data_IF_841223249551
#
_entry.id   IF_841223249551
#
_cell.length_a   1.000
_cell.length_b   1.000
_cell.length_c   1.000
_cell.angle_alpha   90.00
_cell.angle_beta   90.00
_cell.angle_gamma   90.00
#
_symmetry.space_group_name_H-M   'P 1'
#
loop_
_entity.id
_entity.type
_entity.pdbx_description
1 polymer ?
#
# COMPACT_ATOMS: atom_id res chain seq x y z
N UNK A 1 3.33 26.46 -17.20
CA UNK A 1 4.77 26.42 -15.86
C UNK A 1 5.37 24.98 -16.31
N UNK A 2 6.88 25.62 -15.75
CA UNK A 2 7.77 23.93 -16.47
C UNK A 2 7.57 22.99 -15.05
N UNK A 3 7.29 21.98 -15.34
CA UNK A 3 7.22 21.07 -14.31
C UNK A 3 7.96 19.89 -14.81
N UNK A 4 8.80 19.52 -13.68
CA UNK A 4 9.28 18.47 -13.42
C UNK A 4 9.06 17.20 -12.47
N UNK A 5 8.80 15.48 -12.29
CA UNK A 5 8.46 15.11 -11.51
C UNK A 5 9.36 13.98 -11.25
N UNK A 6 10.04 14.30 -10.24
CA UNK A 6 11.32 13.04 -9.62
C UNK A 6 10.04 12.06 -9.20
N UNK A 7 11.03 11.05 -10.04
CA UNK A 7 10.35 9.39 -9.13
C UNK A 7 11.67 8.48 -9.08
N UNK A 8 11.16 8.14 -7.62
CA UNK A 8 12.23 7.01 -7.14
C UNK A 8 12.32 6.03 -7.88
N UNK A 9 11.27 5.27 -8.73
CA UNK A 9 11.17 4.01 -9.26
C UNK A 9 11.71 3.92 -11.22
N UNK A 10 11.91 3.08 -11.58
CA UNK A 10 12.16 2.53 -13.00
C UNK A 10 11.31 3.66 -13.90
N UNK A 11 10.22 3.66 -13.43
CA UNK A 11 8.49 4.13 -14.31
C UNK A 11 7.88 5.02 -13.51
N UNK A 12 7.41 5.96 -14.08
CA UNK A 12 6.63 6.58 -13.25
C UNK A 12 5.39 5.78 -13.02
N UNK A 13 4.63 5.80 -12.09
CA UNK A 13 3.17 5.35 -11.45
C UNK A 13 3.00 5.00 -10.89
N UNK A 14 4.04 4.96 -9.70
CA UNK A 14 3.89 4.48 -8.11
C UNK A 14 2.75 2.96 -7.94
N UNK A 15 2.08 2.94 -7.34
CA UNK A 15 1.75 1.81 -6.86
C UNK A 15 0.41 1.65 -7.65
N UNK A 16 0.01 2.31 -8.71
CA UNK A 16 -0.53 1.77 -9.80
C UNK A 16 -0.18 1.21 -10.73
N UNK A 17 1.22 1.28 -10.98
CA UNK A 17 2.29 0.75 -11.83
C UNK A 17 2.85 -0.76 -11.02
N UNK A 18 3.45 -0.31 -9.81
CA UNK A 18 3.90 -1.46 -9.55
C UNK A 18 3.58 -2.31 -8.37
N UNK A 19 1.89 -1.60 -7.91
CA UNK A 19 1.55 -2.49 -6.66
C UNK A 19 -0.01 -2.90 -7.13
N UNK A 20 -0.55 -2.25 -8.27
CA UNK A 20 -1.66 -2.85 -8.63
C UNK A 20 -1.20 -4.34 -9.45
N UNK A 21 -2.16 -5.50 -9.67
CA UNK A 21 -1.48 -6.02 -10.85
C UNK A 21 -2.16 -5.61 -11.78
N UNK A 22 -1.43 -6.31 -12.85
CA UNK A 22 -1.72 -6.02 -14.37
C UNK A 22 -3.20 -6.57 -14.42
N UNK A 23 -3.35 -7.71 -14.17
CA UNK A 23 -4.78 -8.12 -14.71
C UNK A 23 -5.99 -8.16 -13.72
N UNK A 24 -5.80 -6.57 -13.01
CA UNK A 24 -6.71 -5.64 -12.63
C UNK A 24 -6.35 -4.42 -13.03
N UNK A 25 -5.43 -3.51 -13.57
CA UNK A 25 -4.98 -2.32 -14.21
C UNK A 25 -4.07 -2.39 -15.09
N UNK A 26 -4.42 -2.29 -16.18
CA UNK A 26 -3.76 -2.45 -17.20
C UNK A 26 -2.64 -1.47 -17.85
N UNK A 27 -1.27 -1.68 -17.95
CA UNK A 27 -0.46 -0.59 -17.44
C UNK A 27 -0.44 0.47 -18.75
N UNK A 28 -1.01 0.31 -20.12
CA UNK A 28 -1.10 0.52 -21.02
C UNK A 28 -2.15 2.71 -20.99
N UNK A 29 -2.77 2.38 -19.61
CA UNK A 29 -3.81 2.75 -19.10
C UNK A 29 -3.06 4.09 -18.41
N UNK A 30 -1.84 3.50 -17.72
CA UNK A 30 -0.92 4.76 -16.90
C UNK A 30 0.29 5.24 -18.27
N UNK A 31 0.51 4.48 -19.39
CA UNK A 31 1.32 4.74 -20.02
C UNK A 31 0.84 5.94 -20.89
N UNK A 32 -0.12 6.09 -21.46
CA UNK A 32 -1.13 6.64 -22.46
C UNK A 32 -1.08 8.18 -21.45
N UNK A 33 -1.56 7.82 -20.04
CA UNK A 33 -1.56 8.89 -19.14
C UNK A 33 -0.24 9.84 -18.90
N UNK A 34 0.87 9.14 -18.85
CA UNK A 34 2.29 9.22 -18.78
C UNK A 34 2.59 10.08 -20.30
N UNK A 35 2.27 9.38 -21.30
CA UNK A 35 2.66 10.13 -22.52
C UNK A 35 2.18 11.51 -22.64
N UNK A 36 0.98 11.77 -22.53
CA UNK A 36 -0.11 12.98 -22.44
C UNK A 36 0.62 14.02 -22.02
N UNK A 37 0.86 13.55 -20.94
CA UNK A 37 1.58 14.31 -19.46
C UNK A 37 2.98 15.19 -20.60
N UNK A 38 3.82 13.98 -20.78
CA UNK A 38 5.42 14.41 -21.49
C UNK A 38 4.94 15.66 -22.99
N UNK A 39 3.92 15.02 -23.66
CA UNK A 39 3.40 15.62 -24.47
C UNK A 39 2.78 17.18 -24.41
N UNK A 40 2.40 17.24 -23.30
CA UNK A 40 2.24 19.15 -22.60
C UNK A 40 3.63 19.44 -21.85
N UNK A 41 4.31 18.68 -22.08
CA UNK A 41 5.83 19.37 -21.63
C UNK A 41 6.45 19.07 -19.70
N UNK A 42 5.57 18.13 -19.34
CA UNK A 42 5.72 17.51 -18.02
C UNK A 42 7.41 16.83 -18.17
N UNK A 43 8.44 17.04 -17.57
CA UNK A 43 9.31 15.71 -17.72
C UNK A 43 9.54 15.00 -16.77
N UNK A 44 9.48 13.73 -16.55
CA UNK A 44 9.78 12.63 -15.41
C UNK A 44 11.31 12.76 -15.12
N UNK A 45 12.00 12.49 -14.07
CA UNK A 45 13.35 11.99 -13.29
C UNK A 45 13.28 11.10 -12.89
N UNK A 46 13.08 9.98 -13.23
CA UNK A 46 12.87 8.26 -13.16
C UNK A 46 14.14 7.75 -12.28
N UNK A 47 14.11 6.85 -11.62
CA UNK A 47 15.70 6.38 -10.63
C UNK A 47 16.20 7.32 -9.86
N UNK A 48 15.39 8.39 -9.50
CA UNK A 48 15.42 9.98 -8.87
C UNK A 48 14.67 9.87 -7.31
N UNK A 49 15.19 9.35 -5.98
CA UNK A 49 14.83 9.52 -4.76
C UNK A 49 15.07 10.54 -4.29
N UNK A 50 14.28 11.59 -4.03
CA UNK A 50 14.69 13.23 -3.27
C UNK A 50 14.84 12.38 -1.96
N UNK A 51 15.96 13.59 -1.55
CA UNK A 51 16.13 13.20 -0.23
C UNK A 51 17.19 11.59 -0.10
N UNK A 52 17.30 10.84 -1.03
CA UNK A 52 18.69 9.92 -0.97
C UNK A 52 19.85 10.60 -2.88
N UNK A 53 19.29 10.37 -3.57
CA UNK A 53 19.97 10.34 -4.88
C UNK A 53 20.08 12.20 -5.04
N UNK A 54 19.23 12.69 -4.54
CA UNK A 54 19.56 14.45 -4.70
C UNK A 54 19.19 15.22 -3.22
N UNK A 55 19.60 15.75 -3.42
CA UNK A 55 19.04 16.53 -1.74
C UNK A 55 18.05 17.39 -1.54
N UNK A 56 16.76 17.00 -0.84
CA UNK A 56 15.49 17.49 -0.96
C UNK A 56 15.77 19.11 -0.79
N UNK A 57 16.56 19.70 -0.03
CA UNK A 57 17.05 20.92 0.21
C UNK A 57 17.33 21.61 -1.13
N UNK A 58 17.79 21.05 -2.15
CA UNK A 58 18.68 21.61 -3.20
C UNK A 58 17.48 21.79 -4.38
N UNK A 59 16.57 20.54 -4.05
CA UNK A 59 15.22 20.48 -4.75
C UNK A 59 14.18 21.93 -4.62
N UNK A 60 13.97 22.26 -3.23
CA UNK A 60 13.21 23.37 -3.01
C UNK A 60 13.93 24.48 -3.04
N UNK A 61 15.54 24.93 -3.55
CA UNK A 61 16.12 25.88 -3.28
C UNK A 61 15.98 25.85 -5.39
N UNK A 62 15.96 24.95 -5.92
CA UNK A 62 15.74 25.12 -7.09
C UNK A 62 14.47 25.56 -8.16
N UNK A 63 13.73 25.07 -7.31
CA UNK A 63 12.39 25.43 -8.38
C UNK A 63 11.80 26.24 -7.51
N UNK A 64 10.68 27.15 -7.91
CA UNK A 64 10.01 28.03 -7.24
C UNK A 64 9.20 27.94 -6.31
N UNK A 65 8.56 26.29 -7.02
CA UNK A 65 7.07 25.47 -6.10
C UNK A 65 7.26 24.05 -6.07
N UNK A 66 7.55 23.58 -4.90
CA UNK A 66 7.53 21.50 -4.88
C UNK A 66 6.18 21.51 -4.19
N UNK A 67 5.81 20.47 -4.87
CA UNK A 67 4.80 19.66 -4.36
C UNK A 67 5.12 17.92 -4.34
N UNK A 68 4.92 17.74 -2.64
CA UNK A 68 5.51 16.32 -1.97
C UNK A 68 4.54 15.25 -2.16
N UNK A 69 4.48 14.27 -3.25
CA UNK A 69 2.96 13.96 -3.25
C UNK A 69 3.72 11.94 -3.68
N UNK A 70 4.37 11.92 -2.57
CA UNK A 70 4.98 10.38 -2.15
C UNK A 70 4.47 9.49 -1.76
N UNK A 71 3.12 9.02 -1.44
CA UNK A 71 1.95 8.18 -1.12
C UNK A 71 2.84 8.01 0.31
N UNK A 72 1.68 6.68 0.88
CA UNK A 72 1.98 6.50 2.29
C UNK A 72 2.17 4.69 2.08
N UNK A 73 3.26 4.20 1.80
CA UNK A 73 4.53 3.06 1.78
C UNK A 73 4.63 2.18 2.62
N UNK A 74 4.86 2.84 4.36
CA UNK A 74 4.91 1.96 5.30
C UNK A 74 4.26 1.16 5.38
N UNK A 75 4.43 -0.03 5.18
CA UNK A 75 3.61 -1.37 5.45
C UNK A 75 3.14 -1.29 7.01
N UNK A 76 2.46 -1.50 7.27
CA UNK A 76 1.77 -2.25 8.83
C UNK A 76 2.04 -3.69 9.09
N UNK A 77 3.21 -3.99 9.64
CA UNK A 77 4.27 -5.08 10.14
C UNK A 77 3.38 -6.17 11.33
N UNK A 78 3.33 -7.22 11.35
CA UNK A 78 3.45 -8.21 12.78
C UNK A 78 4.59 -8.69 13.71
N UNK A 79 4.46 -7.51 14.73
CA UNK A 79 5.76 -7.75 15.51
C UNK A 79 5.56 -9.35 16.35
N UNK A 80 5.59 -9.93 15.71
CA UNK A 80 5.36 -11.77 16.65
C UNK A 80 6.22 -12.24 16.41
N UNK A 81 6.40 -13.37 17.19
CA UNK A 81 7.59 -14.83 16.97
C UNK A 81 8.01 -14.99 15.93
N UNK A 82 9.11 -15.19 15.53
CA UNK A 82 9.23 -15.77 13.95
C UNK A 82 8.98 -15.35 12.69
N UNK A 83 8.77 -13.74 13.01
CA UNK A 83 9.30 -12.52 11.87
C UNK A 83 9.79 -12.37 10.87
N UNK A 84 11.06 -13.10 11.13
CA UNK A 84 12.07 -13.04 10.52
C UNK A 84 12.21 -14.28 10.01
N UNK A 85 11.64 -15.11 9.75
CA UNK A 85 11.93 -16.72 9.22
C UNK A 85 11.59 -16.56 7.88
N UNK A 86 12.49 -16.87 6.55
CA UNK A 86 12.30 -16.99 5.14
C UNK A 86 11.13 -17.33 5.12
N UNK A 87 10.36 -16.65 3.82
CA UNK A 87 9.15 -17.01 3.16
C UNK A 87 8.02 -15.79 4.07
N UNK A 88 8.23 -15.19 4.84
CA UNK A 88 7.44 -14.18 5.89
C UNK A 88 8.07 -12.50 5.04
N UNK A 89 6.63 -12.17 3.83
CA UNK A 89 7.24 -10.99 3.31
C UNK A 89 6.24 -10.12 3.10
N UNK A 90 5.98 -8.93 3.02
CA UNK A 90 5.14 -8.11 2.71
C UNK A 90 4.49 -8.34 1.45
N UNK A 91 2.99 -7.74 1.38
CA UNK A 91 2.49 -7.25 0.38
C UNK A 91 3.04 -6.95 -1.13
N UNK A 92 3.74 -5.77 -0.81
CA UNK A 92 4.14 -5.31 -2.50
C UNK A 92 5.62 -6.15 -2.45
N UNK A 93 6.16 -6.85 -1.69
CA UNK A 93 7.44 -7.17 -2.37
C UNK A 93 7.26 -8.55 -3.44
N UNK A 94 6.23 -8.71 -3.11
CA UNK A 94 5.47 -9.79 -4.42
C UNK A 94 5.36 -9.48 -5.63
N UNK A 95 4.16 -8.25 -5.53
CA UNK A 95 3.40 -7.49 -6.17
C UNK A 95 4.21 -6.14 -6.95
N UNK A 96 5.03 -5.65 -6.42
CA UNK A 96 6.28 -5.01 -6.78
C UNK A 96 6.92 -5.77 -7.85
N UNK A 97 7.83 -7.14 -7.51
CA UNK A 97 8.14 -7.78 -8.38
C UNK A 97 8.01 -8.17 -9.52
N UNK A 98 6.75 -9.10 -9.29
CA UNK A 98 5.43 -9.35 -10.18
C UNK A 98 5.42 -8.35 -11.48
N UNK A 99 5.15 -6.95 -11.00
CA UNK A 99 4.98 -5.59 -12.17
C UNK A 99 6.31 -5.49 -12.39
N UNK A 100 7.35 -5.26 -11.66
CA UNK A 100 8.73 -5.12 -12.48
C UNK A 100 8.80 -6.60 -14.25
N UNK A 101 8.62 -7.45 -13.42
CA UNK A 101 9.06 -8.43 -14.43
C UNK A 101 8.34 -8.86 -15.96
N UNK A 102 6.87 -8.26 -15.54
CA UNK A 102 5.88 -8.05 -16.53
C UNK A 102 6.17 -6.90 -17.30
N UNK A 103 7.09 -5.42 -16.97
CA UNK A 103 7.34 -4.21 -17.65
C UNK A 103 8.56 -4.66 -18.09
N UNK A 104 9.73 -5.98 -18.34
CA UNK A 104 10.66 -6.34 -18.52
C UNK A 104 11.70 -6.25 -17.55
N UNK A 105 11.64 -5.24 -16.62
CA UNK A 105 13.24 -4.94 -15.79
C UNK A 105 13.27 -6.16 -15.15
N UNK A 106 14.99 -6.75 -15.14
CA UNK A 106 15.15 -7.39 -14.63
C UNK A 106 15.71 -7.52 -13.22
N UNK A 107 15.05 -8.79 -12.30
CA UNK A 107 14.83 -9.20 -10.84
C UNK A 107 15.90 -10.66 -11.28
N UNK A 108 16.76 -10.63 -10.70
CA UNK A 108 17.72 -11.57 -10.07
C UNK A 108 17.09 -12.79 -9.94
N UNK A 109 17.23 -14.47 -10.26
CA UNK A 109 16.18 -15.15 -9.92
C UNK A 109 16.06 -15.70 -8.91
N UNK A 110 17.51 -15.56 -8.24
CA UNK A 110 17.33 -15.96 -6.57
C UNK A 110 16.87 -15.05 -5.57
N UNK A 111 16.86 -13.97 -5.78
CA UNK A 111 16.01 -12.91 -5.32
C UNK A 111 14.45 -12.96 -5.54
N UNK A 112 13.80 -13.63 -6.45
CA UNK A 112 12.59 -13.81 -6.76
C UNK A 112 11.78 -14.31 -5.50
N UNK A 113 10.74 -14.04 -5.30
CA UNK A 113 9.61 -14.27 -4.28
C UNK A 113 9.02 -15.81 -5.86
N UNK A 114 8.79 -16.99 -5.47
CA UNK A 114 8.03 -17.39 -6.28
C UNK A 114 7.12 -18.43 -5.71
N UNK A 115 5.69 -18.74 -5.92
CA UNK A 115 4.61 -19.08 -5.05
C UNK A 115 4.33 -20.94 -5.89
N UNK A 116 5.15 -21.24 -6.85
CA UNK A 116 5.09 -22.08 -8.06
C UNK A 116 4.67 -23.32 -6.95
N UNK A 117 3.63 -23.88 -6.87
CA UNK A 117 3.73 -25.55 -5.98
C UNK A 117 3.87 -25.31 -4.33
N UNK A 118 3.80 -23.62 -4.11
CA UNK A 118 3.72 -23.56 -2.29
C UNK A 118 2.44 -23.24 -2.00
N UNK A 119 2.40 -23.85 -0.53
CA UNK A 119 1.20 -23.43 0.23
C UNK A 119 1.33 -21.67 0.61
N UNK A 120 0.22 -20.95 0.05
CA UNK A 120 0.58 -19.53 0.69
C UNK A 120 -0.39 -19.15 1.59
N UNK A 121 0.01 -18.28 2.34
CA UNK A 121 -1.08 -17.63 2.93
C UNK A 121 -1.11 -16.19 2.75
N UNK A 122 -2.12 -15.58 2.62
CA UNK A 122 -2.26 -14.28 2.78
C UNK A 122 -2.99 -13.75 4.22
N UNK A 123 -2.60 -12.28 5.16
CA UNK A 123 -2.70 -11.76 6.14
C UNK A 123 -3.34 -10.83 5.63
N UNK A 124 -4.67 -10.58 5.70
CA UNK A 124 -5.52 -9.22 5.43
C UNK A 124 -6.38 -9.44 4.53
N UNK A 125 -7.86 -9.28 4.72
CA UNK A 125 -8.74 -9.40 3.53
C UNK A 125 -9.08 -8.52 2.79
N UNK A 126 -8.10 -7.12 2.65
CA UNK A 126 -8.65 -5.77 1.51
C UNK A 126 -7.87 -6.06 0.02
N UNK A 127 -8.15 -5.03 -0.54
CA UNK A 127 -7.51 -5.17 -1.81
C UNK A 127 -6.49 -5.63 -2.38
N UNK A 128 -5.26 -5.13 -1.66
CA UNK A 128 -3.90 -5.47 -1.21
C UNK A 128 -4.04 -7.13 -0.92
N UNK A 129 -4.88 -7.91 -0.13
CA UNK A 129 -4.86 -9.15 0.06
C UNK A 129 -5.35 -9.78 -0.93
N UNK A 130 -6.65 -9.00 -2.09
CA UNK A 130 -7.17 -9.88 -3.27
C UNK A 130 -6.04 -9.76 -4.02
N UNK A 131 -5.01 -9.02 -4.28
CA UNK A 131 -4.22 -8.76 -5.38
C UNK A 131 -2.79 -9.83 -5.27
N UNK A 132 -2.34 -10.04 -3.95
CA UNK A 132 -1.69 -11.01 -3.42
C UNK A 132 -2.24 -12.86 -4.11
N UNK A 133 -3.58 -12.79 -3.47
CA UNK A 133 -4.29 -14.67 -4.07
C UNK A 133 -4.32 -14.46 -5.29
N UNK A 134 -4.05 -13.17 -5.91
CA UNK A 134 -4.43 -13.25 -7.98
C UNK A 134 -3.26 -13.74 -8.48
N UNK A 135 -1.96 -13.27 -7.76
CA UNK A 135 -0.51 -13.15 -8.02
C UNK A 135 -0.31 -14.21 -7.83
N UNK A 136 -0.57 -15.00 -6.84
CA UNK A 136 -0.07 -16.46 -5.50
C UNK A 136 -0.76 -17.76 -6.87
N UNK A 137 -1.90 -17.19 -7.24
CA UNK A 137 -2.90 -18.40 -8.15
C UNK A 137 -1.80 -18.59 -9.50
N UNK A 138 -1.51 -17.52 -9.85
CA UNK A 138 -1.00 -17.08 -11.57
C UNK A 138 0.05 -17.52 -11.07
N UNK A 139 1.23 -17.39 -10.10
CA UNK A 139 2.41 -18.26 -10.42
C UNK A 139 2.19 -19.64 -9.66
N UNK A 140 0.95 -20.09 -10.06
CA UNK A 140 0.51 -21.59 -9.58
C UNK A 140 1.13 -22.23 -8.23
N UNK A 141 0.43 -21.50 -7.08
CA UNK A 141 0.31 -21.99 -5.62
C UNK A 141 -0.01 -23.41 -5.80
N UNK A 142 0.07 -24.14 -4.96
CA UNK A 142 -0.68 -25.39 -4.73
C UNK A 142 -1.85 -24.89 -3.87
N UNK A 143 -1.68 -24.05 -2.55
CA UNK A 143 -3.29 -24.09 -2.03
C UNK A 143 -2.97 -22.44 -1.85
N UNK A 144 -4.31 -21.42 -1.51
CA UNK A 144 -4.19 -19.75 -1.48
C UNK A 144 -4.94 -20.30 -0.71
N UNK A 145 -4.81 -19.29 1.11
CA UNK A 145 -5.49 -19.24 2.18
C UNK A 145 -5.52 -18.01 2.51
N UNK A 146 -6.69 -17.13 2.43
CA UNK A 146 -6.34 -15.57 3.07
C UNK A 146 -7.23 -15.87 4.35
N UNK A 147 -6.73 -15.16 5.54
CA UNK A 147 -7.19 -14.27 6.27
C UNK A 147 -7.39 -13.47 6.82
N UNK A 148 -8.56 -12.84 7.77
CA UNK A 148 -8.95 -11.51 8.10
C UNK A 148 -8.74 -11.78 9.85
N UNK A 149 -8.78 -10.39 10.88
CA UNK A 149 -9.43 -10.62 11.89
C UNK A 149 -10.08 -9.90 12.35
N UNK A 150 -10.90 -9.53 11.28
CA UNK A 150 -12.47 -8.82 11.66
C UNK A 150 -13.28 -9.98 10.79
N UNK A 151 -14.71 -9.73 11.68
CA UNK A 151 -15.46 -10.49 11.17
C UNK A 151 -15.76 -10.48 9.70
N UNK A 152 -16.50 -11.79 9.31
CA UNK A 152 -16.94 -11.61 7.64
C UNK A 152 -18.24 -10.86 7.22
N UNK A 153 -17.62 -9.77 6.71
CA UNK A 153 -18.62 -8.76 6.39
C UNK A 153 -19.90 -9.09 5.57
N UNK A 154 -21.29 -8.53 6.00
CA UNK A 154 -22.59 -9.16 5.47
C UNK A 154 -22.53 -9.09 3.97
N UNK A 155 -23.52 -10.11 3.32
CA UNK A 155 -23.60 -10.45 1.98
C UNK A 155 -24.63 -9.15 1.09
N UNK A 156 -24.84 -8.55 0.87
CA UNK A 156 -25.14 -7.43 0.30
C UNK A 156 -25.46 -6.32 0.50
N UNK A 157 -26.38 -5.54 0.99
CA UNK A 157 -26.25 -4.29 1.66
C UNK A 157 -25.89 -4.60 3.20
N UNK A 158 -25.44 -3.12 3.97
CA UNK A 158 -25.15 -2.90 5.14
C UNK A 158 -25.85 -1.94 5.78
N UNK A 159 -26.45 -2.13 6.35
CA UNK A 159 -27.37 -1.21 6.84
C UNK A 159 -26.54 0.06 7.95
N UNK A 160 -24.88 -0.49 8.22
CA UNK A 160 -24.10 0.32 9.00
C UNK A 160 -23.57 1.24 8.23
N UNK A 161 -23.38 0.83 7.05
CA UNK A 161 -23.03 2.00 5.81
C UNK A 161 -23.93 2.12 4.58
N UNK A 162 -24.45 2.95 4.84
CA UNK A 162 -26.13 3.25 3.81
C UNK A 162 -25.20 4.23 2.75
N UNK A 163 -25.61 4.02 1.46
CA UNK A 163 -24.91 4.98 0.03
C UNK A 163 -25.29 6.45 1.41
N UNK A 164 -24.26 7.44 0.78
CA UNK A 164 -23.52 7.68 0.01
C UNK A 164 -21.84 7.01 0.60
N UNK A 165 -22.03 6.71 1.99
CA UNK A 165 -21.13 6.20 2.65
C UNK A 165 -20.29 4.48 1.60
N UNK A 166 -19.02 4.12 1.98
CA UNK A 166 -18.35 3.21 1.07
C UNK A 166 -18.42 1.75 1.98
N UNK A 167 -19.22 1.19 1.21
CA UNK A 167 -20.05 0.18 1.60
C UNK A 167 -19.45 -1.37 2.17
N UNK A 168 -19.03 -0.77 3.35
CA UNK A 168 -18.75 -2.26 4.18
C UNK A 168 -19.40 -4.15 3.96
N UNK A 169 -19.14 -4.33 2.66
CA UNK A 169 -19.82 -5.95 2.45
C UNK A 169 -18.68 -6.59 2.29
N UNK A 170 -19.36 -7.90 2.00
CA UNK A 170 -18.44 -9.07 1.35
C UNK A 170 -18.32 -8.87 0.15
N UNK A 171 -16.77 -8.36 -0.18
CA UNK A 171 -16.27 -8.08 -1.85
C UNK A 171 -15.70 -9.55 -2.08
N UNK A 172 -16.24 -10.17 -3.20
CA UNK A 172 -15.49 -11.04 -3.58
C UNK A 172 -14.70 -10.98 -5.57
N UNK A 173 -13.81 -10.80 -5.40
CA UNK A 173 -13.33 -10.16 -6.83
C UNK A 173 -12.54 -11.71 -7.60
N UNK A 174 -12.56 -11.49 -8.65
CA UNK A 174 -12.07 -12.07 -9.83
C UNK A 174 -11.06 -13.08 -9.22
N UNK A 175 -9.84 -12.40 -8.63
CA UNK A 175 -9.01 -13.28 -7.90
C UNK A 175 -9.46 -14.33 -6.50
N UNK A 176 -10.63 -14.02 -5.99
CA UNK A 176 -11.20 -15.26 -5.09
C UNK A 176 -11.55 -16.12 -5.69
N UNK A 177 -12.01 -15.90 -6.98
CA UNK A 177 -12.67 -16.74 -7.73
C UNK A 177 -12.20 -17.69 -8.06
N UNK A 178 -10.91 -17.02 -8.83
CA UNK A 178 -9.35 -18.32 -9.47
C UNK A 178 -8.88 -19.12 -8.35
N UNK A 179 -9.29 -19.08 -7.11
CA UNK A 179 -9.34 -20.07 -6.17
C UNK A 179 -9.08 -19.33 -5.08
N UNK A 180 -9.57 -19.82 -3.55
CA UNK A 180 -8.73 -18.91 -2.25
C UNK A 180 -10.00 -19.45 -1.22
N UNK A 181 -8.95 -20.19 -0.11
CA UNK A 181 -9.63 -20.44 1.14
C UNK A 181 -9.55 -19.12 2.05
N UNK A 182 -11.23 -18.48 2.46
CA UNK A 182 -11.24 -17.39 2.84
C UNK A 182 -11.29 -17.64 4.22
N UNK A 183 -11.24 -17.14 5.34
CA UNK A 183 -11.47 -17.36 6.85
C UNK A 183 -11.05 -15.75 7.38
N UNK A 184 -12.09 -15.48 8.21
CA UNK A 184 -12.80 -14.21 9.26
C UNK A 184 -12.45 -14.68 10.88
N UNK A 185 -12.12 -13.49 11.30
CA UNK A 185 -12.26 -13.42 12.84
C UNK A 185 -10.68 -14.85 13.62
N UNK A 186 -9.42 -14.72 12.93
CA UNK A 186 -8.30 -14.60 12.66
C UNK A 186 -7.80 -13.99 13.12
N UNK A 187 -6.85 -14.42 14.44
CA UNK A 187 -5.56 -13.49 14.93
C UNK A 187 -3.97 -14.24 14.63
N UNK A 188 -3.38 -13.84 14.17
CA UNK A 188 -2.06 -14.83 13.98
C UNK A 188 -1.16 -14.10 14.92
N UNK A 189 -0.71 -15.31 15.73
CA UNK A 189 0.00 -15.48 17.37
C UNK A 189 1.35 -15.46 16.78
N UNK A 190 1.90 -16.29 15.43
CA UNK A 190 3.29 -16.92 15.66
C UNK A 190 3.54 -17.10 14.18
N UNK A 191 4.87 -17.02 13.61
CA UNK A 191 5.43 -17.37 12.75
C UNK A 191 6.19 -19.20 13.17
N UNK A 192 5.75 -19.79 12.48
CA UNK A 192 6.41 -21.52 13.07
C UNK A 192 7.78 -21.71 11.95
N UNK A 193 8.76 -22.03 12.56
CA UNK A 193 9.58 -22.47 11.30
C UNK A 193 9.99 -23.49 11.80
N UNK A 194 11.23 -24.23 10.75
CA UNK A 194 12.37 -25.46 10.55
C UNK A 194 13.27 -25.08 9.99
N UNK A 195 14.60 -24.77 10.69
CA UNK A 195 16.05 -24.49 9.62
C UNK A 195 15.61 -22.86 9.01
N UNK A 196 15.11 -22.44 9.89
CA UNK A 196 15.41 -20.51 9.90
C UNK A 196 13.92 -20.41 8.58
N UNK A 197 13.38 -21.66 8.07
CA UNK A 197 12.59 -21.64 6.92
C UNK A 197 10.71 -21.72 7.74
N UNK A 198 10.14 -20.81 7.02
CA UNK A 198 8.42 -21.11 7.05
C UNK A 198 7.77 -21.97 6.92
N UNK A 199 7.07 -22.84 8.12
CA UNK A 199 6.44 -23.86 7.80
C UNK A 199 4.66 -23.94 7.90
N UNK A 200 4.35 -22.96 8.64
CA UNK A 200 3.29 -22.34 9.05
C UNK A 200 3.27 -21.30 10.06
N UNK A 201 1.80 -20.96 10.43
CA UNK A 201 1.42 -19.91 11.20
C UNK A 201 0.52 -20.24 12.16
N UNK A 202 0.46 -19.95 13.70
CA UNK A 202 -0.42 -20.34 14.85
C UNK A 202 -1.67 -19.12 14.60
N UNK A 203 -2.44 -19.44 14.43
CA UNK A 203 -3.60 -18.39 14.66
C UNK A 203 -4.52 -18.82 15.54
N UNK A 204 -5.35 -18.20 16.05
CA UNK A 204 -5.87 -17.71 17.26
C UNK A 204 -7.55 -17.52 16.58
N UNK A 205 -8.62 -17.89 16.89
CA UNK A 205 -10.16 -17.40 16.72
C UNK A 205 -10.34 -16.24 17.94
N UNK A 206 -10.76 -15.19 17.15
CA UNK A 206 -11.04 -14.15 17.97
C UNK A 206 -12.71 -13.44 17.90
N UNK A 207 -12.91 -13.05 19.28
CA UNK A 207 -14.14 -12.74 19.13
C UNK A 207 -14.44 -10.97 19.20
N UNK A 208 -15.44 -10.35 18.65
CA UNK A 208 -15.63 -8.74 18.92
C UNK A 208 -16.81 -8.49 19.65
N UNK A 209 -16.45 -7.93 20.37
CA UNK A 209 -17.58 -7.62 21.86
C UNK A 209 -17.90 -5.57 21.63
N UNK A 210 -19.22 -5.81 21.86
CA UNK A 210 -19.37 -4.41 21.57
C UNK A 210 -18.63 -3.91 22.32
N UNK A 211 -18.18 -2.48 22.96
CA UNK A 211 -17.92 -1.24 23.94
C UNK A 211 -19.36 -1.18 24.66
N UNK A 212 -18.86 -1.38 25.96
CA UNK A 212 -20.48 -1.26 27.22
C UNK A 212 -20.58 0.07 26.97
N UNK A 213 -19.29 1.27 26.79
CA UNK A 213 -19.49 2.51 26.46
C UNK A 213 -20.12 3.24 25.54
N UNK A 214 -20.54 2.25 24.21
CA UNK A 214 -20.55 2.81 22.53
C UNK A 214 -19.70 2.76 21.89
N UNK A 215 -18.69 2.57 22.58
CA UNK A 215 -16.92 2.95 21.83
C UNK A 215 -16.74 1.79 20.67
N UNK A 216 -15.50 1.59 20.23
CA UNK A 216 -15.10 0.69 19.13
C UNK A 216 -15.40 -0.77 20.07
N UNK A 217 -16.00 -2.17 18.92
CA UNK A 217 -16.04 -3.07 19.97
C UNK A 217 -14.51 -3.60 19.85
N UNK A 218 -13.94 -4.61 20.80
CA UNK A 218 -12.94 -4.86 21.69
C UNK A 218 -12.88 -6.47 21.26
N UNK A 219 -11.49 -6.56 20.60
CA UNK A 219 -11.37 -8.08 20.34
C UNK A 219 -10.65 -8.90 21.55
N UNK A 220 -11.64 -10.02 21.70
CA UNK A 220 -11.12 -11.01 22.81
C UNK A 220 -10.83 -12.39 22.01
N UNK A 221 -9.74 -13.04 22.16
CA UNK A 221 -9.32 -14.29 22.06
C UNK A 221 -10.01 -15.12 22.41
N UNK A 222 -10.40 -16.50 21.80
CA UNK A 222 -10.99 -17.36 22.61
C UNK A 222 -10.64 -18.66 23.27
N UNK A 223 -9.10 -18.54 22.90
CA UNK A 223 -7.89 -19.23 22.90
C UNK A 223 -8.79 -21.02 22.11
N UNK A 224 -9.06 -20.88 21.39
CA UNK A 224 -9.16 -22.13 20.08
C UNK A 224 -8.04 -21.56 18.84
N UNK A 225 -7.07 -22.52 19.18
CA UNK A 225 -5.74 -22.05 18.60
C UNK A 225 -5.67 -23.31 17.25
N UNK A 226 -4.91 -23.11 16.20
CA UNK A 226 -4.68 -23.87 15.03
C UNK A 226 -3.77 -23.58 14.37
N UNK A 227 -2.72 -23.78 13.71
CA UNK A 227 -1.72 -24.11 12.64
C UNK A 227 -2.38 -24.09 11.25
N UNK A 228 -2.03 -23.26 10.93
CA UNK A 228 -2.14 -22.92 9.28
C UNK A 228 -0.88 -22.62 8.31
N UNK A 229 -0.80 -24.41 7.71
CA UNK A 229 0.61 -24.77 7.05
C UNK A 229 0.55 -23.60 6.02
N UNK A 230 2.02 -23.36 6.09
CA UNK A 230 1.99 -22.15 4.74
C UNK A 230 3.71 -22.17 4.87
N UNK A 231 4.09 -22.44 2.90
CA UNK A 231 5.09 -22.10 2.94
C UNK A 231 5.61 -20.30 2.39
N UNK A 232 4.60 -19.39 2.48
CA UNK A 232 5.08 -18.51 1.92
C UNK A 232 4.00 -17.54 2.83
N UNK A 233 4.02 -16.59 3.38
CA UNK A 233 3.28 -15.21 3.87
C UNK A 233 3.60 -14.17 3.27
N UNK A 234 2.00 -13.24 2.92
CA UNK A 234 2.55 -12.25 2.50
C UNK A 234 1.20 -10.82 3.50
N UNK A 235 1.76 -10.39 4.45
CA UNK A 235 1.42 -9.36 4.94
C UNK A 235 0.75 -8.12 4.19
N UNK A 236 -0.63 -8.12 4.05
CA UNK A 236 -1.86 -7.11 3.65
C UNK A 236 -2.37 -6.90 4.15
N UNK A 237 -1.61 -5.72 5.33
CA UNK A 237 -2.63 -4.84 6.64
C UNK A 237 -2.46 -3.77 6.48
N UNK A 238 -2.55 -3.22 5.01
CA UNK A 238 -2.44 -1.95 4.74
C UNK A 238 -1.40 -1.26 4.99
N UNK A 239 -0.93 0.11 4.87
CA UNK A 239 0.03 1.28 4.93
C UNK A 239 -0.32 1.92 6.27
N UNK A 240 0.94 2.68 7.05
CA UNK A 240 0.85 3.71 7.96
C UNK A 240 0.64 5.05 7.78
N UNK A 241 1.94 5.18 6.81
CA UNK A 241 2.41 6.82 6.71
C UNK A 241 3.70 6.36 5.69
N UNK A 242 3.91 7.82 4.85
CA UNK A 242 5.01 7.87 4.13
C UNK A 242 6.31 7.43 5.12
N UNK A 243 7.25 7.23 4.18
CA UNK A 243 8.88 7.28 4.19
C UNK A 243 9.19 8.31 5.30
N UNK A 244 9.63 8.04 6.35
CA UNK A 244 10.33 9.00 7.21
C UNK A 244 11.48 9.88 6.47
N UNK A 245 12.31 8.30 6.69
CA UNK A 245 13.96 9.11 6.23
C UNK A 245 13.78 9.37 4.45
N UNK A 246 15.40 10.22 4.55
CA UNK A 246 15.46 11.27 3.25
C UNK A 246 14.44 12.34 3.54
N UNK A 247 13.30 12.80 2.43
CA UNK A 247 13.29 14.08 2.47
C UNK A 247 11.98 14.44 3.50
N UNK A 248 11.78 13.68 4.17
CA UNK A 248 10.73 14.03 5.38
C UNK A 248 11.55 15.08 6.29
N UNK A 249 12.58 13.98 6.72
CA UNK A 249 13.60 14.35 7.85
C UNK A 249 14.88 15.65 7.38
N UNK A 250 15.22 15.50 6.27
CA UNK A 250 16.28 16.47 5.95
C UNK A 250 15.70 17.88 5.43
N UNK A 251 14.19 18.03 5.33
CA UNK A 251 13.46 19.26 5.42
C UNK A 251 12.73 19.58 6.69
N UNK A 252 13.07 18.83 7.55
CA UNK A 252 12.23 18.67 8.89
C UNK A 252 10.75 19.14 8.77
N UNK A 253 10.06 18.31 8.23
CA UNK A 253 8.53 18.58 7.94
C UNK A 253 7.92 18.06 9.59
N UNK A 254 7.39 19.15 9.81
CA UNK A 254 5.99 18.69 10.76
C UNK A 254 5.17 17.45 10.42
N UNK A 255 4.90 16.46 10.51
CA UNK A 255 4.12 15.41 10.60
C UNK A 255 3.01 15.71 11.66
N UNK A 256 1.56 14.58 11.71
CA UNK A 256 0.67 14.87 12.61
C UNK A 256 0.96 13.38 13.51
N UNK A 257 -0.63 13.08 14.16
CA UNK A 257 0.02 11.54 15.25
C UNK A 257 -0.04 10.81 14.75
N UNK A 258 0.04 10.68 13.07
CA UNK A 258 -0.37 9.58 12.32
C UNK A 258 1.00 9.27 11.45
N UNK A 259 1.91 10.28 11.48
CA UNK A 259 3.10 10.43 11.15
C UNK A 259 2.89 11.08 9.19
N UNK A 260 1.90 11.44 8.70
CA UNK A 260 1.45 12.00 7.48
C UNK A 260 2.03 13.27 7.60
N UNK A 261 2.57 13.84 6.24
CA UNK A 261 3.30 15.13 6.57
C UNK A 261 1.41 16.29 6.54
N UNK A 262 2.20 17.41 7.92
CA UNK A 262 1.11 18.27 8.32
C UNK A 262 1.10 19.61 7.29
N UNK A 263 0.24 19.37 6.68
CA UNK A 263 -0.42 20.83 5.91
C UNK A 263 -1.72 21.53 6.29
N UNK A 264 -1.91 22.53 5.91
CA UNK A 264 -2.74 23.79 5.82
C UNK A 264 -3.94 23.16 5.00
N UNK A 265 -5.50 24.04 5.19
CA UNK A 265 -6.41 23.39 4.03
C UNK A 265 -5.86 23.52 2.87
N UNK A 266 -4.72 24.50 1.78
CA UNK A 266 -4.38 24.80 0.90
C UNK A 266 -3.26 23.70 0.60
N UNK A 267 -2.95 23.06 1.34
CA UNK A 267 -1.90 21.90 1.46
C UNK A 267 -0.59 22.50 1.77
N UNK A 268 -0.45 23.81 2.10
CA UNK A 268 1.14 24.22 2.68
C UNK A 268 1.30 23.62 3.63
N UNK A 269 3.05 23.38 3.72
CA UNK A 269 3.92 22.87 4.74
C UNK A 269 4.19 24.16 5.65
N UNK A 270 4.95 24.50 6.63
CA UNK A 270 5.17 25.15 7.18
C UNK A 270 6.89 26.06 6.73
N UNK A 271 7.39 25.42 5.30
CA UNK A 271 7.88 25.77 4.53
C UNK A 271 7.33 26.71 3.19
N UNK A 272 7.81 27.64 3.28
CA UNK A 272 6.88 28.71 2.18
C UNK A 272 6.59 28.11 0.18
N UNK A 273 7.50 27.80 -0.08
CA UNK A 273 6.91 27.18 -1.30
C UNK A 273 7.20 25.69 -1.51
N UNK A 274 6.95 25.19 -0.15
CA UNK A 274 6.60 23.46 -0.27
C UNK A 274 5.10 23.05 0.19
N UNK A 275 4.56 22.69 -0.89
CA UNK A 275 3.46 21.94 -0.53
C UNK A 275 3.18 20.57 -0.51
N UNK A 276 1.94 19.95 0.06
CA UNK A 276 1.46 18.15 -0.05
C UNK A 276 0.94 17.98 -0.42
N UNK A 277 0.03 16.72 -0.99
CA UNK A 277 -0.68 16.10 -0.94
C UNK A 277 -0.87 14.64 -1.08
N UNK A 278 -2.13 13.94 -1.60
CA UNK A 278 -2.45 12.78 -1.79
C UNK A 278 -2.08 12.07 -0.36
N UNK A 279 -1.88 10.55 -0.30
CA UNK A 279 -1.70 9.91 0.52
C UNK A 279 -0.59 10.17 1.45
N UNK A 280 0.28 11.08 1.13
CA UNK A 280 1.28 11.56 1.80
C UNK A 280 1.16 12.06 3.32
N UNK A 281 -0.09 12.65 2.82
CA UNK A 281 -0.88 14.34 3.36
C UNK A 281 -2.33 13.73 4.35
N UNK A 282 -2.77 12.24 4.05
CA UNK A 282 -4.03 11.46 4.24
C UNK A 282 -3.92 10.59 5.15
N UNK A 283 -2.92 9.77 4.96
CA UNK A 283 -2.63 7.86 4.55
C UNK A 283 -3.16 7.64 3.79
N UNK A 284 -3.15 6.45 3.53
CA UNK A 284 -3.34 5.63 2.50
C UNK A 284 -4.68 5.59 2.01
N UNK A 285 -5.05 5.64 1.26
CA UNK A 285 -6.69 5.80 0.97
C UNK A 285 -6.72 5.71 -0.68
N UNK A 286 -8.34 6.00 -1.01
CA UNK A 286 -8.55 5.96 -2.53
C UNK A 286 -7.62 6.49 -3.26
N UNK A 287 -7.22 5.92 -5.11
CA UNK A 287 -6.83 7.01 -5.88
C UNK A 287 -7.50 7.76 -6.01
N UNK A 288 -8.75 8.11 -6.12
CA UNK A 288 -9.95 9.11 -6.40
C UNK A 288 -9.54 10.36 -5.31
N UNK A 289 -9.30 9.90 -3.90
CA UNK A 289 -9.31 10.93 -3.28
C UNK A 289 -8.01 11.44 -3.51
N UNK A 290 -6.87 10.88 -3.16
CA UNK A 290 -5.45 11.54 -3.81
C UNK A 290 -5.57 12.17 -5.01
N UNK A 291 -6.22 11.73 -5.92
CA UNK A 291 -5.80 12.79 -7.52
C UNK A 291 -6.70 14.05 -7.06
N UNK A 292 -8.04 13.88 -6.58
CA UNK A 292 -8.77 15.39 -5.62
C UNK A 292 -7.63 16.46 -4.87
N UNK A 293 -6.91 15.74 -3.94
CA UNK A 293 -6.15 16.09 -3.13
C UNK A 293 -5.01 17.09 -3.79
N UNK A 294 -4.25 16.46 -4.82
CA UNK A 294 -3.29 16.86 -6.01
C UNK A 294 -3.88 17.93 -7.26
N UNK A 295 -5.20 18.13 -7.33
CA UNK A 295 -5.74 18.67 -8.14
C UNK A 295 -6.17 20.28 -7.12
N UNK A 296 -6.45 20.26 -6.05
CA UNK A 296 -7.02 21.24 -4.87
C UNK A 296 -5.35 21.68 -5.18
N UNK A 297 -4.27 21.05 -4.35
CA UNK A 297 -2.73 21.67 -4.22
C UNK A 297 -2.42 22.17 -5.64
N UNK A 298 -2.81 21.60 -6.31
CA UNK A 298 -2.15 22.53 -7.67
C UNK A 298 -3.04 23.78 -8.09
N UNK A 299 -3.92 24.12 -7.84
CA UNK A 299 -4.84 25.34 -7.86
C UNK A 299 -4.10 26.09 -6.80
N UNK A 300 -3.68 25.74 -5.20
CA UNK A 300 -3.05 26.53 -4.41
C UNK A 300 -1.25 27.23 -4.72
N UNK A 301 -0.91 26.24 -5.60
CA UNK A 301 0.10 26.46 -6.22
C UNK A 301 0.26 27.55 -7.92
N UNK A 302 -0.81 27.13 -8.23
CA UNK A 302 -1.12 28.28 -9.62
C UNK A 302 -1.77 29.82 -8.83
N UNK A 303 -2.06 29.80 -7.75
CA UNK A 303 -2.26 30.98 -7.06
C UNK A 303 -0.76 31.59 -6.65
N UNK A 304 -0.12 30.94 -5.54
CA UNK A 304 0.81 30.85 -5.08
C UNK A 304 1.84 31.53 -6.04
N UNK A 305 2.50 30.94 -7.16
CA UNK A 305 3.13 31.62 -8.44
C UNK A 305 2.85 32.88 -9.09
N UNK A 306 1.33 33.14 -9.14
CA UNK A 306 1.01 34.43 -9.40
C UNK A 306 0.90 35.11 -9.03
N UNK A 307 1.21 35.43 -6.96
CA UNK A 307 1.22 36.27 -6.44
C UNK A 307 2.96 36.47 -6.03
N UNK A 308 3.97 36.04 -6.35
CA UNK A 308 5.24 35.74 -6.14
C UNK A 308 5.99 35.63 -7.73
#
# INVERSE_FOLDING_TARGET
YEVTVFEKDELPGGLLRFGIPTFKLGKHIIDRRIRIMEQEGILFRVNTMVGKEILAKDVVKDFDAVCVAIGAEVPRDLSIEGRHLRGVHFALELLSQQNRILEGIPIPPKSQINCKGKKVLVIGGGDTGSDCVGTANRHGAACVTQIEIMPQPPVGQNPATPWPMYPQVLKTSSSHEEGCIRRWNLASNRFIGEKNNLIGVEVEEVEWVPSPDGGRPQMRQTGKKEIIEADLVFLAMGFLHPEQEGLIKELRLATDNRDNIAVDNAGYTANSNLFACGDAVSGASLVVKAMASGRNVARSIDRFLQTN
#
